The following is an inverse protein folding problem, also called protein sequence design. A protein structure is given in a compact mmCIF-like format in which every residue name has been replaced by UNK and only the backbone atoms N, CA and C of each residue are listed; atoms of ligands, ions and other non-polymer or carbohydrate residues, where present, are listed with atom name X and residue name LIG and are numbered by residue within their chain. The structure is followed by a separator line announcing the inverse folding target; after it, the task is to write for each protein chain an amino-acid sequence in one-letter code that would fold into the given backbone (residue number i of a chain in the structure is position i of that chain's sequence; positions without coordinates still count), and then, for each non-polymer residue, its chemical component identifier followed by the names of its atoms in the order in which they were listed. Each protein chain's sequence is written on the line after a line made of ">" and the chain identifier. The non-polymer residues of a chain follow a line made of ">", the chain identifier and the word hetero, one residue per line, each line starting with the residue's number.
data_IF_886092637474
#
_entry.id   IF_886092637474
#
_cell.length_a   1.000
_cell.length_b   1.000
_cell.length_c   1.000
_cell.angle_alpha   90.00
_cell.angle_beta   90.00
_cell.angle_gamma   90.00
#
_symmetry.space_group_name_H-M   'P 1'
#
loop_
_entity.id
_entity.type
_entity.pdbx_description
1 polymer ?
#
# COMPACT_ATOMS: atom_id res chain seq x y z
N UNK A 1 13.87 -11.00 3.65
CA UNK A 1 13.98 -10.08 3.19
C UNK A 1 15.03 -9.36 3.24
N UNK A 2 15.67 -8.83 1.79
CA UNK A 2 16.94 -7.80 2.02
C UNK A 2 16.60 -6.77 1.59
N UNK A 3 17.43 -5.65 1.56
CA UNK A 3 17.33 -4.23 1.74
C UNK A 3 16.53 -3.97 0.24
N UNK A 4 17.03 -5.08 -1.04
CA UNK A 4 16.94 -4.25 -2.11
C UNK A 4 14.98 -4.63 -2.69
N UNK A 5 14.81 -5.71 -1.49
CA UNK A 5 13.10 -6.18 -1.62
C UNK A 5 12.54 -5.06 -0.62
N UNK A 6 13.01 -4.84 0.22
CA UNK A 6 12.80 -3.70 1.32
C UNK A 6 12.43 -2.55 -0.03
N UNK A 7 12.97 -2.05 -0.37
CA UNK A 7 13.24 -0.60 -0.90
C UNK A 7 12.16 -0.88 -1.82
N UNK A 8 11.97 -1.80 -3.03
CA UNK A 8 11.06 -2.21 -4.23
C UNK A 8 10.15 -2.11 -3.55
N UNK A 9 9.73 -2.87 -2.09
CA UNK A 9 8.13 -2.61 -1.52
C UNK A 9 7.75 -1.78 -0.60
N UNK A 10 8.61 -0.99 -0.38
CA UNK A 10 8.74 0.57 0.71
C UNK A 10 8.19 1.51 -0.38
N UNK A 11 8.95 1.63 -1.99
CA UNK A 11 8.42 2.18 -3.18
C UNK A 11 7.30 2.07 -3.50
N UNK A 12 6.27 0.25 -3.64
CA UNK A 12 5.43 0.13 -4.30
C UNK A 12 4.14 0.35 -2.92
N UNK A 13 4.38 0.45 -1.64
CA UNK A 13 3.59 1.39 -0.46
C UNK A 13 3.17 2.86 -1.28
N UNK A 14 4.62 3.55 -1.30
CA UNK A 14 3.87 4.76 -1.81
C UNK A 14 3.49 5.27 -2.71
N UNK A 15 3.52 3.99 -4.33
CA UNK A 15 2.49 4.75 -5.28
C UNK A 15 1.39 4.09 -5.20
N UNK A 16 1.06 3.21 -4.08
CA UNK A 16 -0.49 2.41 -4.04
C UNK A 16 -1.21 3.38 -3.11
N UNK A 17 -0.45 4.44 -1.89
CA UNK A 17 -0.59 5.54 -1.45
C UNK A 17 -1.25 6.74 -2.13
N UNK A 18 -0.29 6.67 -3.35
CA UNK A 18 -0.78 7.79 -4.89
C UNK A 18 -2.12 7.53 -5.24
N UNK A 19 -2.37 6.06 -5.82
CA UNK A 19 -3.38 5.18 -6.22
C UNK A 19 -4.55 5.98 -5.74
N UNK A 20 -4.60 5.73 -3.97
CA UNK A 20 -5.68 5.71 -3.58
C UNK A 20 -6.26 7.17 -3.23
N UNK A 21 -4.76 8.07 -3.17
CA UNK A 21 -5.34 9.13 -3.08
C UNK A 21 -5.84 9.94 -4.14
N UNK A 22 -5.74 9.51 -5.56
CA UNK A 22 -5.83 9.60 -7.16
C UNK A 22 -7.27 9.18 -7.67
N UNK A 23 -8.02 8.35 -7.11
CA UNK A 23 -9.27 7.61 -7.05
C UNK A 23 -10.21 7.61 -5.76
N UNK A 24 -9.72 8.30 -4.53
CA UNK A 24 -10.54 8.35 -3.58
C UNK A 24 -11.02 10.13 -2.80
N UNK A 25 -9.70 10.81 -3.76
CA UNK A 25 -9.75 12.41 -3.50
C UNK A 25 -9.39 12.71 -2.11
N UNK A 26 -10.48 13.88 -1.64
CA UNK A 26 -10.19 14.49 -0.27
C UNK A 26 -10.43 13.14 0.65
N UNK A 27 -11.19 12.05 0.54
CA UNK A 27 -11.93 11.00 1.36
C UNK A 27 -10.90 10.07 1.42
N UNK A 28 -9.91 9.84 0.89
CA UNK A 28 -8.65 8.79 0.64
C UNK A 28 -7.84 9.24 2.19
N UNK A 29 -7.85 7.98 2.94
CA UNK A 29 -7.17 8.07 4.08
C UNK A 29 -5.72 6.94 3.67
N UNK A 30 -4.54 8.08 3.62
CA UNK A 30 -3.12 7.29 3.46
C UNK A 30 -2.08 6.74 5.02
N UNK A 31 -2.80 7.17 5.69
CA UNK A 31 -1.85 7.47 7.06
C UNK A 31 -1.15 5.97 7.14
N UNK A 32 -1.74 5.18 6.96
CA UNK A 32 -1.27 4.09 7.12
C UNK A 32 0.23 3.58 6.31
N UNK A 33 -0.07 4.04 5.30
CA UNK A 33 0.78 4.10 3.65
C UNK A 33 2.29 4.55 4.15
N UNK A 34 1.87 5.82 4.76
CA UNK A 34 3.23 6.83 5.48
C UNK A 34 4.05 6.06 6.26
N UNK A 35 2.85 5.94 7.59
CA UNK A 35 3.71 4.63 8.39
C UNK A 35 4.54 3.63 8.00
N UNK A 36 3.74 2.47 7.08
CA UNK A 36 4.17 1.59 6.59
C UNK A 36 5.91 2.06 6.20
N UNK A 37 5.73 3.14 5.31
CA UNK A 37 7.01 3.77 4.32
C UNK A 37 7.86 3.74 5.81
N UNK A 38 7.66 4.62 7.14
CA UNK A 38 8.64 5.15 7.41
C UNK A 38 9.30 4.00 8.65
N UNK A 39 8.13 3.11 8.87
CA UNK A 39 8.83 1.75 10.00
C UNK A 39 9.24 0.87 8.79
N UNK A 40 9.16 0.96 7.77
CA UNK A 40 10.18 -0.50 7.05
C UNK A 40 11.57 0.53 7.14
N UNK A 41 11.96 1.99 6.77
CA UNK A 41 13.33 2.20 7.00
C UNK A 41 13.95 1.98 8.21
N UNK A 42 13.37 1.95 9.51
CA UNK A 42 13.44 1.68 10.37
C UNK A 42 14.22 -0.12 11.12
N UNK A 43 13.41 -0.93 10.10
CA UNK A 43 12.94 -2.19 10.47
C UNK A 43 14.37 -2.96 9.61
N UNK A 44 14.47 -2.23 7.97
CA UNK A 44 15.53 -2.82 7.45
C UNK A 44 16.87 -1.79 7.46
N UNK A 45 17.15 -0.79 8.08
CA UNK A 45 17.67 0.19 7.98
C UNK A 45 17.98 1.22 6.35
N UNK A 46 17.17 1.39 5.40
CA UNK A 46 16.79 2.02 4.54
C UNK A 46 17.29 3.66 4.89
N UNK A 47 17.81 3.74 3.36
CA UNK A 47 18.27 5.47 2.84
C UNK A 47 17.49 6.14 3.58
N UNK A 48 17.48 6.82 4.79
CA UNK A 48 16.41 7.78 5.39
C UNK A 48 16.00 8.71 3.87
N UNK A 49 17.05 9.33 3.45
CA UNK A 49 17.19 9.92 1.66
C UNK A 49 15.59 9.46 0.72
N UNK A 50 16.04 8.80 0.62
CA UNK A 50 15.13 7.45 -0.19
C UNK A 50 13.45 7.78 0.44
N UNK A 51 13.26 7.40 1.42
CA UNK A 51 12.29 6.93 2.52
C UNK A 51 11.42 8.62 1.89
N UNK A 52 12.46 9.39 2.66
CA UNK A 52 11.63 10.79 3.05
C UNK A 52 11.28 11.45 1.25
N UNK A 53 11.45 10.90 0.18
CA UNK A 53 11.48 11.53 -1.25
C UNK A 53 10.13 11.05 -1.17
N UNK A 54 9.82 9.25 -0.87
CA UNK A 54 8.67 9.15 -1.16
C UNK A 54 7.53 9.24 -0.61
N UNK A 55 7.88 10.10 0.92
CA UNK A 55 6.74 10.58 1.76
C UNK A 55 6.75 11.61 1.36
N UNK A 56 7.86 12.76 0.75
CA UNK A 56 7.56 14.03 -0.19
C UNK A 56 6.13 13.60 -1.26
N UNK A 57 6.76 12.39 -1.73
CA UNK A 57 5.76 12.31 -3.11
C UNK A 57 3.93 12.24 -2.69
N UNK A 58 4.08 11.60 -1.82
CA UNK A 58 2.28 11.11 -1.03
C UNK A 58 1.85 12.66 -0.73
N UNK A 59 3.08 13.48 -0.04
CA UNK A 59 2.67 14.66 0.67
C UNK A 59 2.33 15.56 -1.40
N UNK A 60 2.94 15.56 -1.99
CA UNK A 60 2.59 16.23 -3.27
C UNK A 60 0.77 16.28 -3.67
N UNK A 61 0.98 14.57 -3.54
CA UNK A 61 -0.33 13.96 -3.95
C UNK A 61 -1.13 14.84 -3.31
N UNK A 62 -1.14 14.76 -1.77
CA UNK A 62 -2.46 15.26 -1.30
C UNK A 62 -2.46 16.77 -1.63
N UNK A 63 -1.36 17.52 -1.77
CA UNK A 63 -1.30 19.00 -2.24
C UNK A 63 -2.51 19.26 -4.13
N UNK A 64 -1.90 18.25 -4.14
CA UNK A 64 -2.44 17.96 -6.16
C UNK A 64 -3.94 17.27 -5.66
N UNK A 65 -4.43 17.09 -5.14
CA UNK A 65 -6.06 16.39 -4.88
C UNK A 65 -7.15 17.89 -4.05
N UNK A 66 -6.10 18.76 -3.52
CA UNK A 66 -6.53 19.81 -3.32
C UNK A 66 -6.80 21.14 -4.09
N UNK A 67 -5.90 20.79 -5.35
CA UNK A 67 -5.96 21.90 -6.60
C UNK A 67 -6.96 21.28 -7.38
N UNK A 68 -6.91 20.01 -7.62
CA UNK A 68 -8.18 19.38 -8.26
C UNK A 68 -9.93 19.64 -7.75
N UNK A 69 -9.89 19.42 -6.42
CA UNK A 69 -11.06 20.06 -6.39
C UNK A 69 -11.54 21.42 -5.95
N UNK A 70 -10.38 21.82 -6.12
CA UNK A 70 -10.78 23.82 -6.58
C UNK A 70 -11.07 24.32 -7.70
N UNK A 71 -10.79 23.15 -8.95
CA UNK A 71 -11.26 23.34 -9.86
C UNK A 71 -9.87 23.56 -10.78
N UNK A 72 -8.34 23.79 -10.71
CA UNK A 72 -7.33 23.29 -11.18
C UNK A 72 -7.39 22.17 -11.65
N UNK A 73 -7.11 22.30 -12.93
CA UNK A 73 -6.50 20.82 -14.25
C UNK A 73 -4.87 20.76 -13.94
N UNK A 74 -4.64 19.76 -12.90
CA UNK A 74 -2.98 19.29 -12.37
C UNK A 74 -2.78 17.95 -12.38
N UNK A 75 -1.46 17.45 -13.36
CA UNK A 75 -1.64 15.88 -12.99
C UNK A 75 -0.93 15.82 -11.79
N UNK A 76 -1.58 14.13 -11.61
CA UNK A 76 -1.34 13.44 -10.63
C UNK A 76 0.10 13.41 -10.17
N UNK A 77 0.54 12.77 -9.03
CA UNK A 77 2.19 12.56 -8.89
C UNK A 77 2.08 11.04 -9.81
N UNK A 78 3.64 11.19 -10.61
CA UNK A 78 4.13 9.21 -10.33
C UNK A 78 5.67 9.53 -10.36
N UNK A 79 5.97 8.03 -10.02
CA UNK A 79 7.15 7.74 -9.57
C UNK A 79 7.55 6.99 -10.28
N UNK A 80 9.38 7.67 -10.74
CA UNK A 80 9.49 6.90 -11.28
C UNK A 80 9.42 7.28 -13.21
N UNK A 81 8.34 7.61 -13.96
CA UNK A 81 7.29 7.88 -14.69
C UNK A 81 6.66 6.86 -14.71
N UNK A 82 6.19 5.76 -13.80
CA UNK A 82 5.59 4.24 -13.88
C UNK A 82 4.21 5.41 -13.33
N UNK A 83 2.92 4.28 -14.33
CA UNK A 83 1.97 4.30 -14.08
C UNK A 83 1.46 3.87 -12.60
N UNK A 84 1.16 5.16 -11.58
CA UNK A 84 0.74 4.47 -10.04
C UNK A 84 -1.00 3.96 -9.96
N UNK A 85 -1.92 3.74 -11.05
CA UNK A 85 -3.37 3.06 -11.13
C UNK A 85 -2.70 1.35 -11.54
N UNK A 86 -1.44 1.16 -12.39
CA UNK A 86 -1.43 -0.43 -12.37
C UNK A 86 -1.47 -1.22 -11.22
N UNK A 87 -2.57 -1.96 -11.13
CA UNK A 87 -3.13 -2.84 -10.15
C UNK A 87 -1.86 -4.09 -10.47
N UNK A 88 -1.68 -4.43 -8.81
CA UNK A 88 -0.93 -5.07 -8.60
C UNK A 88 -1.56 -6.74 -8.79
N UNK A 89 -0.42 -7.33 -9.66
CA UNK A 89 -1.44 -9.36 -9.51
C UNK A 89 -1.36 -9.71 -8.75
N UNK A 90 -1.96 -11.03 -8.09
CA UNK A 90 -2.16 -11.63 -7.15
C UNK A 90 -0.51 -12.13 -6.36
N UNK A 91 0.24 -12.18 -7.47
CA UNK A 91 1.18 -12.68 -6.81
C UNK A 91 1.90 -11.61 -5.87
N UNK A 92 1.98 -10.46 -6.62
CA UNK A 92 2.55 -9.20 -5.77
C UNK A 92 2.06 -9.25 -4.89
N UNK A 93 0.55 -9.13 -4.37
CA UNK A 93 -0.04 -8.91 -3.00
C UNK A 93 -0.37 -10.04 -2.31
N UNK A 94 -0.16 -11.18 -2.49
CA UNK A 94 0.96 -11.97 -1.20
C UNK A 94 2.15 -12.03 -1.28
N UNK A 95 3.24 -11.60 -2.04
CA UNK A 95 4.41 -11.60 -1.37
C UNK A 95 4.44 -10.21 -0.56
N UNK A 96 3.92 -9.07 -0.84
CA UNK A 96 4.05 -7.78 -0.49
C UNK A 96 3.25 -8.32 1.35
N UNK A 97 2.06 -9.20 1.41
CA UNK A 97 1.23 -9.77 2.43
C UNK A 97 2.67 -10.21 3.37
N UNK A 98 3.54 -11.37 2.74
CA UNK A 98 4.55 -12.00 3.36
C UNK A 98 5.71 -11.04 3.57
N UNK A 99 5.80 -9.86 2.85
CA UNK A 99 6.72 -9.33 3.19
C UNK A 99 6.93 -8.12 4.37
N UNK A 100 5.26 -7.70 4.30
CA UNK A 100 4.87 -6.79 5.77
C UNK A 100 4.34 -7.45 6.89
N UNK A 101 4.54 -8.80 7.06
CA UNK A 101 4.49 -10.05 7.94
C UNK A 101 6.34 -9.99 8.30
N UNK A 102 7.05 -10.34 7.37
CA UNK A 102 8.33 -10.53 7.91
C UNK A 102 9.10 -9.28 8.35
N UNK A 103 8.63 -8.17 8.05
CA UNK A 103 9.27 -6.72 8.44
C UNK A 103 8.55 -6.68 9.71
N UNK A 104 7.47 -7.06 10.24
CA UNK A 104 6.90 -6.90 11.40
C UNK A 104 7.98 -7.68 12.75
N UNK A 105 8.42 -8.44 12.29
CA UNK A 105 9.61 -9.38 13.10
C UNK A 105 10.37 -8.26 13.41
N UNK A 106 11.18 -7.31 12.60
CA UNK A 106 12.31 -6.51 12.56
C UNK A 106 11.61 -5.45 13.79
N UNK A 107 10.18 -5.37 13.96
CA UNK A 107 10.18 -3.80 14.90
C UNK A 107 9.94 -4.44 16.38
N UNK A 108 10.07 -3.57 17.04
CA UNK A 108 10.00 -3.58 18.48
C UNK A 108 8.56 -3.41 19.43
N UNK A 109 7.53 -3.10 18.95
CA UNK A 109 6.13 -2.68 19.72
C UNK A 109 4.85 -3.23 18.80
N UNK A 110 4.38 -3.32 19.89
CA UNK A 110 2.72 -4.41 19.40
C UNK A 110 2.08 -2.96 18.22
N UNK A 111 2.42 -1.40 18.67
CA UNK A 111 1.84 -1.04 18.09
C UNK A 111 2.70 -0.58 16.58
N UNK A 112 3.84 -0.62 16.14
CA UNK A 112 4.54 -0.63 15.10
C UNK A 112 4.32 -2.08 13.99
N UNK A 113 4.25 -3.08 15.04
CA UNK A 113 3.68 -4.79 14.10
C UNK A 113 2.30 -4.22 13.74
N UNK A 114 1.40 -3.90 14.22
CA UNK A 114 0.09 -3.12 13.95
C UNK A 114 -0.11 -2.70 13.02
N UNK A 115 0.61 -1.79 12.10
CA UNK A 115 0.67 -1.19 11.41
C UNK A 115 1.04 -2.04 10.10
N UNK A 116 1.64 -2.76 10.41
CA UNK A 116 2.38 -3.64 9.19
C UNK A 116 1.42 -4.94 9.14
N UNK A 117 0.58 -4.98 9.84
CA UNK A 117 -0.95 -6.02 10.01
C UNK A 117 -2.37 -5.28 9.08
N UNK A 118 -2.31 -4.00 9.45
CA UNK A 118 -3.42 -2.96 8.64
C UNK A 118 -2.92 -2.79 7.52
N UNK A 119 -1.99 -2.53 7.24
CA UNK A 119 -1.04 -2.51 6.30
C UNK A 119 -1.76 -3.59 5.12
N UNK A 120 -1.06 -4.66 5.07
CA UNK A 120 -1.60 -5.82 4.73
C UNK A 120 -3.28 -6.12 4.62
N UNK A 121 -4.08 -5.65 5.34
CA UNK A 121 -5.42 -5.91 5.32
C UNK A 121 -6.17 -4.90 4.02
N UNK A 122 -5.25 -3.80 4.29
CA UNK A 122 -5.79 -2.48 3.47
C UNK A 122 -5.56 -3.43 2.18
N UNK A 123 -4.19 -3.98 2.15
CA UNK A 123 -3.86 -4.43 0.64
C UNK A 123 -4.63 -5.52 0.26
N UNK A 124 -5.57 -6.06 0.94
CA UNK A 124 -6.29 -7.26 0.82
C UNK A 124 -7.63 -6.67 0.25
N UNK A 125 -7.77 -5.95 0.71
CA UNK A 125 -8.91 -4.74 0.50
C UNK A 125 -9.00 -4.26 -1.16
N UNK A 126 -7.79 -3.63 -1.09
CA UNK A 126 -7.81 -2.63 -2.51
C UNK A 126 -7.39 -3.91 -3.82
N UNK A 127 -6.97 -4.56 -3.45
CA UNK A 127 -6.45 -5.25 -4.53
C UNK A 127 -7.19 -6.70 -4.99
N UNK A 128 -8.70 -6.96 -3.94
CA UNK A 128 -9.53 -7.80 -4.10
C UNK A 128 -8.96 -9.61 -4.18
N UNK A 129 -8.11 -9.88 -3.53
CA UNK A 129 -7.15 -10.89 -3.44
C UNK A 129 -8.10 -12.09 -3.75
N UNK A 130 -9.54 -12.69 -3.28
CA UNK A 130 -10.64 -12.82 -3.75
C UNK A 130 -10.79 -13.36 -5.01
N UNK A 131 -10.52 -12.08 -5.98
CA UNK A 131 -11.26 -12.28 -7.14
C UNK A 131 -9.94 -13.30 -8.02
N UNK A 132 -8.58 -13.63 -7.43
CA UNK A 132 -7.80 -14.28 -7.91
C UNK A 132 -7.60 -15.61 -7.78
N UNK A 133 -8.65 -16.18 -6.26
CA UNK A 133 -8.58 -17.35 -5.95
C UNK A 133 -9.82 -17.91 -6.66
N UNK A 134 -9.28 -19.53 -7.43
CA UNK A 134 -10.66 -20.43 -7.51
C UNK A 134 -11.01 -21.12 -6.22
N UNK A 135 -12.45 -20.64 -5.52
CA UNK A 135 -12.52 -21.73 -4.65
C UNK A 135 -12.80 -22.99 -4.99
N UNK A 136 -12.78 -23.25 -3.24
CA UNK A 136 -13.08 -25.09 -3.82
C UNK A 136 -14.52 -25.07 -3.98
N UNK A 137 -14.79 -26.43 -3.88
CA UNK A 137 -16.44 -26.89 -3.82
C UNK A 137 -16.78 -26.29 -2.58
N UNK A 138 -16.17 -26.75 -1.03
CA UNK A 138 -16.70 -26.34 -0.11
C UNK A 138 -16.65 -24.93 0.38
N UNK A 139 -16.23 -24.37 -0.08
CA UNK A 139 -15.99 -22.74 0.00
C UNK A 139 -17.47 -22.25 -0.79
N UNK A 140 -17.55 -22.53 -1.93
CA UNK A 140 -18.47 -22.32 -3.25
C UNK A 140 -19.33 -22.06 -2.12
N UNK A 141 -20.13 -23.29 -1.20
CA UNK A 141 -21.05 -23.97 -0.69
C UNK A 141 -21.09 -23.14 0.54
N UNK A 142 -20.10 -22.46 1.21
CA UNK A 142 -20.30 -21.87 2.56
C UNK A 142 -20.38 -20.34 2.28
N UNK A 143 -20.00 -19.79 1.06
CA UNK A 143 -20.33 -18.56 0.18
C UNK A 143 -21.79 -18.32 -0.05
N UNK A 144 -22.33 -19.48 -0.53
CA UNK A 144 -23.75 -19.54 -0.75
C UNK A 144 -24.79 -19.11 0.28
N UNK A 145 -24.06 -19.92 1.42
CA UNK A 145 -25.08 -19.88 3.02
C UNK A 145 -25.17 -18.06 3.61
N UNK A 146 -24.11 -17.58 3.21
CA UNK A 146 -23.93 -16.09 4.10
C UNK A 146 -25.39 -15.31 3.20
N UNK A 147 -25.69 -15.33 1.66
CA UNK A 147 -26.02 -14.93 1.16
C UNK A 147 -27.47 -14.56 1.58
N UNK A 148 -27.89 -15.71 2.48
CA UNK A 148 -29.70 -15.81 2.73
C UNK A 148 -29.79 -14.90 4.25
#
# INVERSE_FOLDING_TARGET
>A
MDQIRAQKLQKQIAKEAIALLSLGGNAADVQTHEQTVTLMEKAWKLPTEETRRLLDFIKQEKEVIQRLNSGEDVPHIQIDDEDVLANWSGMETLEAAEDLFETSLHLDSYAERRVMFDMADTLRECHNLLDWITLTEDEKRMSELVVK
#
